data_IF_850159942826
#
_entry.id   IF_850159942826
#
_cell.length_a   1.000
_cell.length_b   1.000
_cell.length_c   1.000
_cell.angle_alpha   90.00
_cell.angle_beta   90.00
_cell.angle_gamma   90.00
#
_symmetry.space_group_name_H-M   'P 1'
#
loop_
_entity.id
_entity.type
_entity.pdbx_description
1 polymer ?
#
# COMPACT_ATOMS: atom_id res chain seq x y z
N UNK A 1 -14.53 14.95 -2.84
CA UNK A 1 -13.01 14.43 -2.79
C UNK A 1 -12.91 13.22 -3.62
N UNK A 2 -11.68 12.79 -3.94
CA UNK A 2 -11.45 12.05 -5.26
C UNK A 2 -10.32 10.66 -4.79
N UNK A 3 -10.89 9.84 -4.42
CA UNK A 3 -9.93 8.23 -3.77
C UNK A 3 -9.14 7.88 -5.14
N UNK A 4 -7.73 7.12 -4.84
CA UNK A 4 -7.21 6.27 -5.25
C UNK A 4 -6.79 5.34 -4.61
N UNK A 5 -7.74 3.85 -5.20
CA UNK A 5 -7.10 2.61 -4.97
C UNK A 5 -6.08 2.29 -5.55
N UNK A 6 -4.78 1.63 -5.07
CA UNK A 6 -3.80 1.04 -5.66
C UNK A 6 -4.00 -0.40 -4.94
N UNK A 7 -3.51 -1.74 -6.22
CA UNK A 7 -3.82 -2.78 -5.61
C UNK A 7 -4.79 -3.65 -5.60
N UNK A 8 -6.08 -2.86 -6.55
CA UNK A 8 -7.50 -2.98 -6.30
C UNK A 8 -8.05 -4.52 -7.02
N UNK A 9 -7.20 -5.60 -7.15
CA UNK A 9 -7.58 -6.59 -7.59
C UNK A 9 -7.33 -7.42 -6.82
N UNK A 10 -6.55 -7.42 -5.34
CA UNK A 10 -6.65 -7.72 -4.56
C UNK A 10 -7.48 -7.80 -3.79
N UNK A 11 -7.59 -8.72 -2.27
CA UNK A 11 -8.49 -8.80 -1.40
C UNK A 11 -9.18 -7.42 -0.57
N UNK A 12 -8.32 -6.56 -0.08
CA UNK A 12 -8.91 -5.30 0.62
C UNK A 12 -9.08 -4.75 -0.56
N UNK A 13 -8.12 -4.53 -2.04
CA UNK A 13 -8.70 -3.54 -2.66
C UNK A 13 -10.46 -3.70 -3.15
N UNK A 14 -10.67 -5.17 -3.31
CA UNK A 14 -11.74 -5.48 -4.06
C UNK A 14 -12.94 -4.88 -2.59
N UNK A 15 -12.50 -5.47 -1.29
CA UNK A 15 -13.70 -4.66 -0.85
C UNK A 15 -13.84 -3.35 -0.31
N UNK A 16 -12.59 -2.63 -0.47
CA UNK A 16 -12.63 -1.06 -0.67
C UNK A 16 -13.39 -1.05 -1.85
N UNK A 17 -13.30 -1.67 -3.03
CA UNK A 17 -14.30 -0.76 -4.57
C UNK A 17 -15.70 -0.85 -3.66
N UNK A 18 -16.18 -2.29 -3.29
CA UNK A 18 -17.68 -2.56 -2.89
C UNK A 18 -17.95 -1.44 -1.99
N UNK A 19 -17.17 -1.08 -0.62
CA UNK A 19 -17.60 -0.04 0.43
C UNK A 19 -17.70 1.18 -0.29
N UNK A 20 -16.60 1.69 -0.84
CA UNK A 20 -16.99 3.11 -2.24
C UNK A 20 -18.35 3.65 -3.01
N UNK A 21 -18.16 2.22 -3.83
CA UNK A 21 -19.54 1.54 -4.82
C UNK A 21 -21.19 1.73 -3.78
N UNK A 22 -20.60 1.46 -2.53
CA UNK A 22 -22.29 1.42 -1.83
C UNK A 22 -22.44 2.94 -1.22
N UNK A 23 -21.32 3.97 -1.02
CA UNK A 23 -21.68 4.78 -0.56
C UNK A 23 -22.05 6.02 -1.76
N UNK A 24 -21.66 5.59 -2.93
CA UNK A 24 -21.31 6.25 -4.13
C UNK A 24 -20.36 7.39 -4.15
N UNK A 25 -18.61 6.51 -3.68
CA UNK A 25 -17.89 7.44 -3.21
C UNK A 25 -17.19 7.60 -5.21
N UNK A 26 -16.77 8.90 -5.10
CA UNK A 26 -15.75 9.58 -6.50
C UNK A 26 -14.22 8.34 -6.30
N UNK A 27 -14.01 7.25 -7.03
CA UNK A 27 -12.95 6.94 -6.44
C UNK A 27 -11.81 6.56 -8.45
N UNK A 28 -10.97 6.23 -8.21
CA UNK A 28 -9.98 5.07 -9.17
C UNK A 28 -9.68 4.27 -8.46
N UNK A 29 -9.52 3.28 -9.12
CA UNK A 29 -9.00 2.15 -8.03
C UNK A 29 -8.23 1.31 -9.95
N UNK A 30 -6.97 0.92 -9.32
CA UNK A 30 -5.92 0.03 -10.23
C UNK A 30 -4.88 -0.95 -9.93
N UNK A 31 -4.96 -1.98 -10.78
CA UNK A 31 -3.86 -2.85 -10.11
C UNK A 31 -3.00 -2.47 -11.28
N UNK A 32 -1.81 -3.79 -10.79
CA UNK A 32 -0.51 -3.59 -10.89
C UNK A 32 -0.22 -3.25 -12.85
N UNK A 33 -1.00 -3.35 -13.53
CA UNK A 33 -1.34 -3.06 -15.14
C UNK A 33 -1.43 -1.45 -15.45
N UNK A 34 -2.35 -0.79 -14.76
CA UNK A 34 -2.69 0.62 -14.72
C UNK A 34 -2.06 1.42 -14.12
N UNK A 35 -1.46 0.88 -12.82
CA UNK A 35 -0.19 1.43 -12.07
C UNK A 35 0.73 0.97 -11.53
N UNK A 36 1.67 0.05 -11.48
CA UNK A 36 2.76 -0.01 -10.95
C UNK A 36 3.42 0.79 -9.98
N UNK A 37 3.10 0.58 -8.86
CA UNK A 37 3.62 1.70 -7.82
C UNK A 37 5.02 1.57 -7.66
N UNK A 38 5.83 0.15 -8.14
CA UNK A 38 7.27 0.27 -8.13
C UNK A 38 8.24 1.31 -8.84
N UNK A 39 7.70 2.18 -9.76
CA UNK A 39 7.85 2.27 -10.93
C UNK A 39 7.49 4.04 -10.44
N UNK A 40 8.35 5.11 -10.09
CA UNK A 40 8.66 6.15 -9.57
C UNK A 40 8.22 7.53 -10.25
N UNK A 41 8.17 6.98 -11.53
CA UNK A 41 7.93 8.29 -12.72
C UNK A 41 6.10 8.19 -13.12
N UNK A 42 5.88 6.59 -12.79
CA UNK A 42 4.72 6.54 -13.12
C UNK A 42 3.82 7.35 -11.79
N UNK A 43 3.87 6.56 -10.69
CA UNK A 43 3.45 6.91 -9.84
C UNK A 43 2.86 8.75 -9.79
N UNK A 44 3.94 8.88 -9.71
CA UNK A 44 4.19 10.72 -9.54
C UNK A 44 3.79 11.13 -10.87
N UNK A 45 3.42 11.18 -12.05
CA UNK A 45 2.87 11.76 -12.89
C UNK A 45 1.40 11.11 -13.08
N UNK A 46 0.82 9.59 -12.64
CA UNK A 46 -0.30 9.29 -12.61
C UNK A 46 -1.21 9.91 -11.44
N UNK A 47 -0.75 10.00 -10.35
CA UNK A 47 -1.43 10.73 -9.26
C UNK A 47 -1.29 12.16 -9.36
N UNK A 48 -0.39 13.11 -9.76
CA UNK A 48 -0.24 14.45 -10.27
C UNK A 48 -1.29 14.63 -10.85
N UNK A 49 -1.54 14.33 -12.02
CA UNK A 49 -2.21 14.40 -12.83
C UNK A 49 -3.69 14.11 -13.09
N UNK A 50 -4.21 13.83 -11.96
CA UNK A 50 -5.32 13.04 -11.91
C UNK A 50 -6.42 13.75 -10.38
N UNK A 51 -4.78 14.48 -9.61
CA UNK A 51 -5.71 15.41 -8.52
C UNK A 51 -6.41 14.80 -7.58
N UNK A 52 -5.68 13.51 -6.88
CA UNK A 52 -6.17 12.74 -5.43
C UNK A 52 -6.37 13.50 -4.24
N UNK A 53 -7.32 13.25 -3.15
CA UNK A 53 -7.41 13.99 -1.90
C UNK A 53 -7.11 12.61 -0.90
N UNK A 54 -7.57 11.56 -1.46
CA UNK A 54 -6.85 10.62 -0.68
C UNK A 54 -6.24 9.24 -1.08
N UNK A 55 -5.47 8.78 -0.87
CA UNK A 55 -4.71 7.45 -1.90
C UNK A 55 -4.72 6.45 -0.53
N UNK A 56 -4.99 5.30 -1.01
CA UNK A 56 -4.97 3.96 -0.07
C UNK A 56 -4.39 2.94 -0.81
N UNK A 57 -3.40 2.60 0.14
CA UNK A 57 -2.40 1.40 -0.69
C UNK A 57 -2.95 0.31 -0.55
N UNK A 58 -3.69 -0.69 -1.39
CA UNK A 58 -3.69 -2.00 -0.53
C UNK A 58 -2.48 -3.07 -1.58
N UNK A 59 -1.75 -2.36 -2.42
CA UNK A 59 -0.97 -3.10 -3.21
C UNK A 59 0.54 -3.60 -2.21
N UNK A 60 0.46 -4.53 -2.15
CA UNK A 60 1.83 -5.56 -1.32
C UNK A 60 2.18 -6.73 -1.58
N UNK A 61 3.04 -7.20 -1.67
CA UNK A 61 3.70 -8.47 -2.22
C UNK A 61 3.83 -9.28 -0.69
N UNK A 62 2.70 -10.55 -1.07
CA UNK A 62 2.15 -11.08 0.05
C UNK A 62 2.76 -12.93 0.38
N UNK A 63 3.31 -12.82 -0.75
CA UNK A 63 3.73 -14.36 -0.86
C UNK A 63 4.88 -14.76 -0.13
N UNK A 64 5.05 -14.94 1.57
CA UNK A 64 5.49 -15.15 2.31
C UNK A 64 6.84 -15.97 2.17
N UNK A 65 6.52 -17.12 1.50
CA UNK A 65 7.27 -18.06 1.12
C UNK A 65 8.54 -18.14 0.16
N UNK A 66 7.78 -17.29 -0.87
CA UNK A 66 8.87 -16.71 -1.78
C UNK A 66 9.51 -15.14 -1.56
N UNK A 67 8.99 -14.43 -0.47
CA UNK A 67 10.04 -13.59 -0.25
C UNK A 67 11.48 -13.20 0.20
N UNK A 68 11.73 -14.74 0.69
CA UNK A 68 13.39 -14.70 0.99
C UNK A 68 13.98 -14.68 -0.07
N UNK A 69 13.79 -14.98 -1.15
CA UNK A 69 14.07 -15.57 -2.82
C UNK A 69 13.98 -14.19 -3.65
N UNK A 70 13.28 -13.89 -3.39
CA UNK A 70 12.30 -12.50 -4.33
C UNK A 70 12.75 -11.30 -3.62
N UNK A 71 13.53 -11.07 -2.39
CA UNK A 71 14.30 -9.94 -1.50
C UNK A 71 13.76 -8.83 -2.45
N UNK A 72 14.25 -8.43 -3.99
CA UNK A 72 14.46 -7.25 -4.39
C UNK A 72 12.73 -6.77 -4.75
N UNK A 73 11.94 -7.77 -5.61
CA UNK A 73 10.68 -6.92 -5.56
C UNK A 73 9.63 -6.98 -4.28
N UNK A 74 10.30 -7.83 -3.17
CA UNK A 74 9.87 -7.97 -1.65
C UNK A 74 10.35 -6.31 -1.38
N UNK A 75 10.99 -6.10 -1.61
CA UNK A 75 11.26 -4.01 -1.25
C UNK A 75 10.92 -3.58 -2.14
N UNK A 76 10.73 -3.15 -3.33
CA UNK A 76 10.72 -2.80 -4.07
C UNK A 76 8.92 -2.42 -4.30
N UNK A 77 8.16 -3.53 -3.83
CA UNK A 77 6.49 -3.36 -3.37
C UNK A 77 6.07 -2.79 -2.59
N UNK A 78 6.80 -3.34 -1.00
CA UNK A 78 6.57 -3.17 0.26
C UNK A 78 6.98 -2.14 0.79
N UNK A 79 7.60 -1.47 -0.35
CA UNK A 79 9.07 -0.37 0.86
C UNK A 79 9.35 1.07 -0.26
N UNK A 80 9.48 0.04 -1.18
CA UNK A 80 9.79 1.68 -2.56
C UNK A 80 8.09 2.31 -2.67
N UNK A 81 7.54 1.38 -3.42
CA UNK A 81 5.91 1.89 -4.15
C UNK A 81 5.26 2.72 -2.57
N UNK A 82 5.36 2.08 -1.49
CA UNK A 82 4.37 3.30 -0.17
C UNK A 82 5.26 4.21 0.02
N UNK A 83 6.45 4.26 -0.12
CA UNK A 83 7.38 5.43 0.11
C UNK A 83 7.28 6.28 -1.61
N UNK A 84 7.14 5.89 -2.84
CA UNK A 84 6.88 7.15 -3.62
C UNK A 84 5.35 7.49 -3.47
N UNK A 85 4.38 6.52 -3.11
CA UNK A 85 2.76 7.25 -3.00
C UNK A 85 3.02 8.49 -1.99
N UNK A 86 3.03 7.58 -1.14
CA UNK A 86 3.71 9.14 0.52
C UNK A 86 3.98 10.03 0.03
N UNK A 87 5.26 10.16 -1.31
CA UNK A 87 5.82 11.25 -1.12
C UNK A 87 4.95 12.38 -2.20
N UNK A 88 3.99 11.47 -3.31
CA UNK A 88 3.62 12.42 -4.32
C UNK A 88 2.24 12.87 -3.18
N UNK A 89 1.70 12.15 -2.46
CA UNK A 89 0.53 12.26 -1.65
C UNK A 89 0.62 13.17 -0.58
N UNK A 90 1.69 13.70 -0.31
CA UNK A 90 2.27 14.68 0.57
C UNK A 90 2.29 16.17 -0.36
N UNK A 91 2.89 16.09 -1.68
CA UNK A 91 3.03 16.99 -2.70
C UNK A 91 1.43 17.85 -2.98
N UNK A 92 0.81 16.43 -2.82
CA UNK A 92 -0.67 17.26 -3.02
C UNK A 92 -1.63 17.29 -1.93
N UNK A 93 -1.16 17.40 -0.76
CA UNK A 93 -1.67 17.58 0.41
C UNK A 93 -2.53 16.75 0.76
N UNK A 94 -2.58 15.18 -0.05
CA UNK A 94 -3.82 14.00 0.10
C UNK A 94 -3.33 13.35 1.37
N UNK A 95 -4.15 12.42 1.59
CA UNK A 95 -4.62 12.07 2.75
C UNK A 95 -3.49 10.33 2.02
N UNK A 96 -2.53 10.03 2.79
CA UNK A 96 -2.38 8.63 2.65
C UNK A 96 -2.39 7.93 3.80
N UNK A 97 -3.05 6.53 3.22
CA UNK A 97 -3.70 5.07 4.30
C UNK A 97 -2.22 4.13 3.63
N UNK A 98 -1.67 3.44 4.34
CA UNK A 98 -1.12 2.11 3.63
C UNK A 98 -0.84 0.71 5.11
N UNK A 99 -1.14 -0.11 4.22
CA UNK A 99 -1.60 -1.15 5.37
C UNK A 99 0.27 -2.09 5.52
N UNK A 100 0.11 -2.33 6.49
CA UNK A 100 1.31 -3.12 7.32
C UNK A 100 0.94 -4.43 7.82
N UNK A 101 1.67 -5.35 7.98
CA UNK A 101 1.62 -6.81 8.61
C UNK A 101 2.06 -6.71 10.07
N UNK A 102 1.38 -7.84 10.49
CA UNK A 102 1.90 -8.05 12.36
C UNK A 102 3.55 -8.71 12.19
N UNK A 103 3.60 -9.33 11.13
CA UNK A 103 5.44 -9.40 10.80
C UNK A 103 6.70 -8.87 10.87
N UNK A 104 6.10 -7.33 11.48
CA UNK A 104 6.86 -6.49 11.54
C UNK A 104 7.41 -6.76 13.25
N UNK A 105 7.09 -7.70 13.63
CA UNK A 105 7.60 -8.11 14.87
C UNK A 105 8.24 -9.37 14.87
N UNK A 106 8.97 -10.18 16.21
CA UNK A 106 9.34 -11.33 15.85
C UNK A 106 8.57 -12.71 16.54
N UNK A 107 7.15 -12.48 17.54
CA UNK A 107 6.48 -13.23 17.72
C UNK A 107 7.07 -13.74 19.29
N UNK A 108 8.32 -12.87 19.86
CA UNK A 108 8.70 -13.68 20.73
C UNK A 108 8.11 -13.06 22.22
N UNK A 109 7.42 -12.10 22.21
CA UNK A 109 6.58 -11.72 23.29
C UNK A 109 5.82 -12.56 24.00
N UNK A 110 5.34 -13.10 24.95
CA UNK A 110 4.35 -13.85 25.32
C UNK A 110 3.18 -12.88 25.83
N UNK A 111 3.19 -11.49 25.69
CA UNK A 111 1.75 -10.69 26.06
C UNK A 111 1.46 -10.30 24.83
N UNK A 112 0.34 -9.62 23.97
CA UNK A 112 -0.15 -9.08 22.77
C UNK A 112 0.67 -7.92 22.71
N UNK A 113 1.23 -7.76 21.28
CA UNK A 113 1.87 -6.29 20.98
C UNK A 113 1.08 -5.18 21.15
N UNK A 114 1.66 -4.40 20.92
CA UNK A 114 0.68 -2.46 21.31
C UNK A 114 1.52 -1.75 20.01
N UNK A 115 0.88 -0.71 19.56
CA UNK A 115 1.33 -0.24 18.62
C UNK A 115 2.76 0.67 18.93
N UNK A 116 2.81 0.59 20.61
CA UNK A 116 3.97 1.40 21.13
C UNK A 116 5.52 0.38 21.59
N UNK A 117 4.80 -0.66 21.01
CA UNK A 117 6.36 -2.07 20.83
C UNK A 117 6.72 -1.56 19.81
N UNK A 118 8.47 -1.90 19.71
CA UNK A 118 9.38 -1.79 19.00
C UNK A 118 9.03 -2.69 17.65
N UNK A 119 9.16 -2.53 16.28
CA UNK A 119 9.56 -3.65 15.31
C UNK A 119 10.79 -4.25 15.42
N UNK A 120 10.64 -5.70 14.97
CA UNK A 120 12.24 -6.55 15.27
C UNK A 120 11.49 -7.67 14.39
N UNK A 121 11.06 -7.16 12.78
CA UNK A 121 11.73 -8.54 11.84
C UNK A 121 11.94 -9.64 11.92
N UNK A 122 11.40 -11.13 12.01
CA UNK A 122 12.41 -11.91 11.47
C UNK A 122 12.55 -12.22 9.95
N UNK A 123 13.80 -11.78 9.79
CA UNK A 123 14.30 -12.47 8.08
C UNK A 123 15.07 -13.37 8.60
N UNK A 124 14.80 -14.42 8.01
CA UNK A 124 15.91 -15.86 7.98
C UNK A 124 17.48 -15.71 7.15
#
# INVERSE_FOLDING_TARGET
SKILITGANGQLGYDFRRLLDSIGANYIATGHKELDITQKDRVSNFVKSMGFDLIINCAAYNDVETAEDDVENCFKLNAYGPHYLAKVAKELKATFITYSTDFVFDGSKNTPYTKNDKPNPLFT
#
